data_IF_818001402044
#
_entry.id   IF_818001402044
#
_cell.length_a   1.000
_cell.length_b   1.000
_cell.length_c   1.000
_cell.angle_alpha   90.00
_cell.angle_beta   90.00
_cell.angle_gamma   90.00
#
_symmetry.space_group_name_H-M   'P 1'
#
loop_
_entity.id
_entity.type
_entity.pdbx_description
1 polymer ?
#
# COMPACT_ATOMS: atom_id res chain seq x y z
N UNK A 1 -21.05 11.11 -12.03
CA UNK A 1 -21.25 9.61 -12.11
C UNK A 1 -20.04 9.36 -11.20
N UNK A 2 -20.13 8.25 -10.15
CA UNK A 2 -19.36 7.85 -8.93
C UNK A 2 -18.59 7.03 -9.71
N UNK A 3 -18.88 6.44 -10.17
CA UNK A 3 -17.75 5.31 -11.44
C UNK A 3 -17.19 5.57 -11.93
N UNK A 4 -17.29 6.81 -12.69
CA UNK A 4 -16.04 7.93 -13.47
C UNK A 4 -15.23 8.28 -12.81
N UNK A 5 -15.45 9.02 -11.57
CA UNK A 5 -14.46 9.79 -10.39
C UNK A 5 -13.76 8.44 -9.98
N UNK A 6 -14.45 7.56 -9.23
CA UNK A 6 -13.55 6.27 -8.93
C UNK A 6 -12.86 5.68 -10.27
N UNK A 7 -12.74 5.33 -11.27
CA UNK A 7 -12.07 5.13 -12.30
C UNK A 7 -10.68 6.25 -12.14
N UNK A 8 -10.97 7.73 -12.51
CA UNK A 8 -10.00 7.99 -12.81
C UNK A 8 -9.22 8.62 -11.26
N UNK A 9 -9.63 8.38 -10.28
CA UNK A 9 -8.67 7.78 -8.66
C UNK A 9 -7.95 6.87 -8.57
N UNK A 10 -8.45 5.44 -9.39
CA UNK A 10 -7.86 4.23 -9.36
C UNK A 10 -6.52 4.99 -10.26
N UNK A 11 -6.82 5.06 -12.00
CA UNK A 11 -5.93 5.57 -12.99
C UNK A 11 -4.97 6.59 -12.59
N UNK A 12 -4.96 7.02 -11.44
CA UNK A 12 -4.53 8.60 -10.91
C UNK A 12 -3.48 7.52 -10.21
N UNK A 13 -4.25 7.27 -8.97
CA UNK A 13 -3.08 6.41 -8.26
C UNK A 13 -2.17 5.85 -8.96
N UNK A 14 -2.41 4.46 -9.64
CA UNK A 14 -2.13 3.82 -10.21
C UNK A 14 -0.83 4.14 -11.03
N UNK A 15 -0.51 5.44 -11.85
CA UNK A 15 0.18 6.28 -12.65
C UNK A 15 0.85 6.74 -11.49
N UNK A 16 0.83 7.29 -10.45
CA UNK A 16 1.68 7.67 -9.24
C UNK A 16 2.68 6.69 -8.50
N UNK A 17 2.03 4.79 -8.42
CA UNK A 17 2.78 3.79 -8.07
C UNK A 17 3.35 3.44 -9.10
N UNK A 18 3.22 3.62 -10.43
CA UNK A 18 3.94 3.26 -11.82
C UNK A 18 5.59 3.92 -12.00
N UNK A 19 4.96 5.20 -11.20
CA UNK A 19 6.41 6.25 -11.50
C UNK A 19 6.96 6.39 -10.03
N UNK A 20 6.60 5.96 -9.17
CA UNK A 20 7.33 5.36 -8.20
C UNK A 20 8.43 4.28 -7.66
N UNK A 21 7.70 3.64 -8.40
CA UNK A 21 8.35 1.57 -9.09
C UNK A 21 9.23 1.87 -9.96
N UNK A 22 9.21 2.78 -10.69
CA UNK A 22 10.32 2.84 -12.02
C UNK A 22 11.60 3.80 -11.47
N UNK A 23 11.44 4.59 -10.55
CA UNK A 23 12.22 5.39 -10.00
C UNK A 23 13.28 4.24 -8.41
N UNK A 24 12.91 3.20 -8.37
CA UNK A 24 13.33 1.85 -7.86
C UNK A 24 14.02 0.77 -8.27
N UNK A 25 13.12 1.19 -9.49
CA UNK A 25 13.77 -0.27 -10.91
C UNK A 25 12.91 -1.45 -10.31
N UNK A 26 11.27 -1.26 -9.49
CA UNK A 26 10.14 -2.04 -9.61
C UNK A 26 9.67 -2.12 -11.50
N UNK A 27 10.02 -2.26 -12.38
CA UNK A 27 8.94 -2.52 -13.21
C UNK A 27 8.07 -2.86 -13.64
N UNK A 28 8.32 -4.15 -13.09
CA UNK A 28 6.94 -5.40 -13.50
C UNK A 28 6.28 -5.17 -12.10
N UNK A 29 6.55 -4.69 -11.12
CA UNK A 29 5.84 -4.42 -10.20
C UNK A 29 4.48 -3.19 -10.18
N UNK A 30 5.21 -2.34 -11.19
CA UNK A 30 4.32 -0.62 -11.11
C UNK A 30 3.43 -1.11 -12.38
N UNK A 31 4.29 -2.02 -13.40
CA UNK A 31 2.93 -1.87 -14.33
C UNK A 31 1.83 -2.74 -14.31
N UNK A 32 1.78 -3.75 -13.57
CA UNK A 32 0.87 -5.03 -12.77
C UNK A 32 0.25 -4.48 -11.38
N UNK A 33 0.78 -3.25 -11.08
CA UNK A 33 0.35 -2.91 -9.55
C UNK A 33 -1.04 -2.60 -9.78
N UNK A 34 -1.71 -3.64 -8.96
CA UNK A 34 -3.38 -3.00 -8.72
C UNK A 34 -4.20 -3.35 -9.51
N UNK A 35 -3.95 -4.36 -10.57
CA UNK A 35 -4.83 -4.62 -11.89
C UNK A 35 -5.97 -5.59 -11.43
N UNK A 36 -5.93 -5.83 -10.14
CA UNK A 36 -7.55 -6.68 -9.41
C UNK A 36 -8.57 -5.89 -9.12
N UNK A 37 -8.65 -3.80 -9.01
CA UNK A 37 -9.15 -3.21 -8.80
C UNK A 37 -10.02 -3.14 -9.91
N UNK A 38 -9.46 -3.64 -11.34
CA UNK A 38 -10.75 -3.85 -12.65
C UNK A 38 -11.37 -4.79 -12.40
N UNK A 39 -11.69 -5.49 -11.43
CA UNK A 39 -12.21 -6.84 -11.39
C UNK A 39 -13.78 -6.37 -10.84
N UNK A 40 -14.41 -7.26 -11.29
CA UNK A 40 -16.15 -6.93 -10.87
C UNK A 40 -16.25 -6.35 -9.13
N UNK A 41 -15.52 -7.80 -8.87
CA UNK A 41 -15.47 -7.46 -7.27
C UNK A 41 -15.13 -6.16 -6.60
N UNK A 42 -13.94 -5.47 -7.05
CA UNK A 42 -13.26 -4.57 -6.37
C UNK A 42 -13.74 -3.22 -7.05
N UNK A 43 -14.02 -3.23 -8.34
CA UNK A 43 -14.47 -2.24 -8.79
C UNK A 43 -15.84 -1.76 -8.71
N UNK A 44 -16.85 -2.61 -8.75
CA UNK A 44 -18.36 -2.46 -8.08
C UNK A 44 -18.30 -1.61 -7.32
N UNK A 45 -17.63 -2.48 -5.71
CA UNK A 45 -18.06 -1.88 -4.43
C UNK A 45 -17.24 -0.31 -4.13
N UNK A 46 -15.86 -0.31 -4.94
CA UNK A 46 -15.12 0.66 -5.29
C UNK A 46 -16.00 2.03 -5.55
N UNK A 47 -16.54 1.31 -6.73
CA UNK A 47 -18.13 2.72 -7.49
C UNK A 47 -19.12 3.08 -6.67
N UNK A 48 -19.51 2.12 -5.78
CA UNK A 48 -20.71 2.23 -5.07
C UNK A 48 -20.27 2.82 -3.55
N UNK A 49 -19.08 2.82 -2.89
CA UNK A 49 -18.71 3.42 -2.14
C UNK A 49 -17.76 4.60 -2.63
N UNK A 50 -17.27 5.36 -3.43
CA UNK A 50 -16.81 6.12 -3.40
C UNK A 50 -17.17 7.90 -2.75
N UNK A 51 -16.49 8.14 -1.89
CA UNK A 51 -16.45 9.57 -1.58
C UNK A 51 -15.76 10.28 -1.86
N UNK A 52 -14.32 9.88 -2.56
CA UNK A 52 -13.20 10.98 -2.96
C UNK A 52 -12.41 11.35 -2.07
N UNK A 53 -12.18 11.48 -0.87
CA UNK A 53 -11.38 11.61 -0.04
C UNK A 53 -10.45 10.80 1.25
N UNK A 54 -11.29 9.17 0.87
CA UNK A 54 -10.94 8.20 1.84
C UNK A 54 -11.15 7.04 0.94
N UNK A 55 -10.66 5.99 1.36
CA UNK A 55 -10.79 4.60 0.92
C UNK A 55 -12.73 4.04 0.77
N UNK A 56 -12.74 3.77 -0.36
CA UNK A 56 -13.96 2.95 -0.53
C UNK A 56 -14.32 1.41 0.42
N UNK A 57 -13.17 0.77 0.75
CA UNK A 57 -12.94 -0.26 1.17
C UNK A 57 -12.92 0.32 3.07
N UNK A 58 -13.12 1.30 2.97
CA UNK A 58 -13.26 1.86 4.20
C UNK A 58 -14.51 1.97 5.03
N UNK A 59 -15.54 2.72 3.67
CA UNK A 59 -16.62 2.52 3.90
C UNK A 59 -17.56 1.54 3.52
N UNK A 60 -17.45 0.49 2.85
CA UNK A 60 -18.15 -0.88 2.66
C UNK A 60 -17.80 -1.34 4.31
N UNK A 61 -16.46 -1.48 4.81
CA UNK A 61 -16.19 -1.73 6.20
C UNK A 61 -17.33 -1.47 7.36
N UNK A 62 -17.56 -0.11 7.02
CA UNK A 62 -18.48 0.05 7.93
C UNK A 62 -19.56 0.27 7.82
N UNK A 63 -20.36 0.05 6.70
CA UNK A 63 -21.60 -0.15 6.30
C UNK A 63 -22.11 -1.61 6.79
N UNK A 64 -20.73 -2.86 6.26
CA UNK A 64 -21.20 -4.00 6.51
C UNK A 64 -20.69 -5.28 7.73
N UNK A 65 -19.42 -4.54 8.21
CA UNK A 65 -18.80 -5.10 9.35
C UNK A 65 -17.51 -5.60 8.57
N UNK A 66 -17.31 -5.31 7.39
CA UNK A 66 -16.35 -6.52 6.64
C UNK A 66 -16.31 -5.99 4.92
N UNK A 67 -14.80 -5.50 4.45
CA UNK A 67 -15.01 -5.43 3.21
C UNK A 67 -14.31 -6.61 2.61
N UNK A 68 -15.42 -6.84 1.01
CA UNK A 68 -15.40 -7.90 0.30
C UNK A 68 -14.28 -7.65 -0.94
N UNK A 69 -14.43 -6.65 -1.12
CA UNK A 69 -13.51 -6.03 -1.94
C UNK A 69 -11.81 -6.04 -1.72
N UNK A 70 -11.62 -5.25 -0.42
CA UNK A 70 -10.44 -5.38 0.54
C UNK A 70 -9.69 -6.95 0.23
N UNK A 71 -10.93 -8.01 1.23
CA UNK A 71 -10.61 -9.50 1.00
C UNK A 71 -9.95 -9.99 -0.21
N UNK A 72 -10.65 -9.79 -1.33
CA UNK A 72 -9.95 -10.06 -2.89
C UNK A 72 -8.88 -9.30 -3.22
N UNK A 73 -8.79 -8.28 -3.06
CA UNK A 73 -7.48 -7.05 -2.83
C UNK A 73 -6.28 -7.83 -2.42
N UNK A 74 -6.25 -7.95 -1.00
CA UNK A 74 -5.05 -8.10 -0.01
C UNK A 74 -4.48 -9.78 -0.72
N UNK A 75 -5.97 -10.40 -0.75
CA UNK A 75 -5.55 -12.22 -1.03
C UNK A 75 -4.62 -12.13 -2.61
N UNK A 76 -4.51 -11.17 -3.15
CA UNK A 76 -3.79 -10.99 -4.42
C UNK A 76 -2.95 -9.86 -5.04
N UNK A 77 -2.68 -9.20 -4.00
CA UNK A 77 -1.84 -8.26 -4.49
C UNK A 77 -0.81 -8.03 -3.03
N UNK A 78 0.65 -9.04 -3.26
CA UNK A 78 1.65 -9.78 -2.72
C UNK A 78 2.58 -8.08 -1.94
N UNK A 79 2.44 -6.70 -2.29
CA UNK A 79 2.70 -5.52 -1.18
C UNK A 79 1.87 -5.39 -0.45
N UNK A 80 0.29 -5.99 -0.07
CA UNK A 80 -0.30 -5.91 1.45
C UNK A 80 0.53 -7.31 2.70
N UNK A 81 0.75 -6.22 3.65
CA UNK A 81 0.76 -7.11 4.32
C UNK A 81 0.74 -8.16 4.75
N UNK A 82 -1.01 -8.04 5.03
CA UNK A 82 -2.52 -9.16 5.21
C UNK A 82 -1.74 -10.56 3.85
N UNK A 83 -1.42 -9.76 3.03
CA UNK A 83 -1.02 -11.43 2.13
C UNK A 83 0.24 -12.40 2.60
N UNK A 84 0.98 -11.81 3.82
CA UNK A 84 2.22 -12.37 4.76
C UNK A 84 1.74 -13.20 5.47
N UNK A 85 0.44 -13.40 6.18
CA UNK A 85 -0.01 -13.82 7.73
C UNK A 85 -0.44 -15.45 7.42
N UNK A 86 0.08 -16.00 8.39
CA UNK A 86 0.13 -17.48 8.46
C UNK A 86 0.11 -17.43 9.51
N UNK A 87 -0.02 -19.11 9.82
CA UNK A 87 0.01 -19.68 10.81
C UNK A 87 1.86 -20.19 11.27
N UNK A 88 1.65 -19.22 12.86
CA UNK A 88 2.99 -19.79 13.60
C UNK A 88 3.41 -21.01 13.47
N UNK A 89 4.71 -22.05 13.19
CA UNK A 89 5.18 -22.97 13.12
C UNK A 89 5.35 -23.74 14.92
N UNK A 90 5.04 -22.58 16.22
CA UNK A 90 5.21 -23.28 17.34
C UNK A 90 3.87 -23.11 18.24
N UNK A 91 2.70 -22.87 17.20
CA UNK A 91 1.24 -23.16 17.42
C UNK A 91 0.48 -22.11 18.10
N UNK A 92 1.85 -20.74 18.33
CA UNK A 92 1.37 -19.60 18.57
C UNK A 92 0.47 -18.87 18.45
N UNK A 93 -0.02 -19.12 17.34
CA UNK A 93 -1.33 -18.52 16.17
C UNK A 93 -0.77 -17.72 15.08
N UNK A 94 -1.63 -17.00 14.59
CA UNK A 94 -1.54 -15.91 13.56
C UNK A 94 0.02 -15.36 13.84
N UNK A 95 0.96 -14.97 12.56
CA UNK A 95 2.26 -14.59 12.67
C UNK A 95 2.11 -13.73 11.09
N UNK A 96 3.06 -12.67 11.36
CA UNK A 96 3.39 -12.01 9.65
C UNK A 96 4.62 -12.89 9.47
N UNK A 97 4.56 -13.09 8.03
CA UNK A 97 5.76 -13.79 7.52
C UNK A 97 6.58 -12.93 7.21
N UNK A 98 7.96 -12.98 6.83
CA UNK A 98 8.95 -11.72 6.60
C UNK A 98 8.80 -11.49 4.69
N UNK A 99 8.54 -10.53 4.25
CA UNK A 99 8.08 -10.19 3.29
C UNK A 99 9.10 -10.08 1.79
N UNK A 100 9.40 -10.49 1.11
CA UNK A 100 10.51 -10.01 0.07
C UNK A 100 10.73 -8.60 -0.29
N UNK A 101 11.88 -8.26 -0.09
CA UNK A 101 12.04 -6.59 -0.43
C UNK A 101 11.84 -6.16 -1.31
N UNK A 102 11.41 -6.25 -2.58
CA UNK A 102 10.65 -6.27 -3.50
C UNK A 102 9.29 -5.35 -3.33
N UNK A 103 8.94 -6.48 -2.41
CA UNK A 103 7.02 -6.11 -2.14
C UNK A 103 6.64 -5.64 -0.72
N UNK A 104 8.23 -4.82 0.03
CA UNK A 104 7.93 -4.18 0.84
C UNK A 104 8.31 -2.60 0.03
N UNK A 105 9.30 -3.17 -1.06
CA UNK A 105 9.39 -1.16 -1.43
C UNK A 105 8.34 -0.99 -2.39
N UNK A 106 7.92 -2.18 -3.35
CA UNK A 106 6.21 -1.66 -3.42
C UNK A 106 5.42 -1.51 -2.66
N UNK A 107 5.38 -1.73 -1.39
CA UNK A 107 4.27 -1.10 -0.17
C UNK A 107 4.56 0.26 -0.06
N UNK A 108 6.01 0.52 0.14
CA UNK A 108 6.05 2.04 0.29
C UNK A 108 6.19 2.92 -0.75
N UNK A 109 6.04 2.43 -1.86
CA UNK A 109 5.86 3.50 -3.40
C UNK A 109 4.33 3.57 -3.67
N UNK A 110 3.46 2.37 -3.30
CA UNK A 110 2.31 2.43 -2.91
C UNK A 110 2.03 3.58 -1.84
N UNK A 111 2.24 3.35 -0.79
CA UNK A 111 1.56 4.22 0.51
C UNK A 111 1.91 6.08 0.33
N UNK A 112 3.31 6.08 -0.67
CA UNK A 112 3.39 7.73 -0.73
C UNK A 112 2.28 7.55 -2.13
N UNK A 113 2.15 7.11 -2.87
CA UNK A 113 0.82 7.37 -4.06
C UNK A 113 -0.25 7.25 -4.04
N UNK A 114 -1.04 6.74 -2.51
CA UNK A 114 -2.18 6.33 -1.82
C UNK A 114 -2.27 8.11 -0.97
N UNK A 115 -1.29 8.24 -0.41
CA UNK A 115 -0.99 9.75 0.52
C UNK A 115 -0.93 10.66 -0.57
N UNK A 116 -0.27 11.03 -1.72
CA UNK A 116 -0.45 12.10 -2.64
C UNK A 116 -1.91 12.08 -3.35
N UNK A 117 -2.31 11.01 -3.63
CA UNK A 117 -3.51 10.77 -4.34
C UNK A 117 -4.98 11.36 -3.35
N UNK A 118 -5.00 11.04 -1.77
CA UNK A 118 -5.92 11.20 -1.09
C UNK A 118 -5.71 13.00 -0.75
N UNK A 119 -4.46 13.53 -0.31
CA UNK A 119 -4.18 14.60 0.05
C UNK A 119 -3.87 15.99 -1.39
N UNK A 120 -3.65 15.10 -2.29
CA UNK A 120 -3.77 16.14 -3.51
C UNK A 120 -2.55 17.36 -2.98
N UNK A 121 -3.12 18.80 -3.09
CA UNK A 121 -1.97 19.70 -3.37
C UNK A 121 -1.51 19.79 -1.69
N UNK A 122 -2.08 19.41 -0.24
CA UNK A 122 -1.82 19.39 0.83
C UNK A 122 -0.69 18.38 0.75
N UNK A 123 -0.21 17.15 0.37
CA UNK A 123 0.43 16.26 0.59
C UNK A 123 1.76 17.17 1.50
N UNK A 124 2.21 16.21 2.07
CA UNK A 124 3.74 16.43 2.35
C UNK A 124 4.22 15.10 3.16
N UNK A 125 5.52 15.14 3.18
CA UNK A 125 6.80 13.79 3.21
C UNK A 125 6.13 12.90 4.59
N UNK A 126 5.53 13.84 5.31
CA UNK A 126 5.47 12.87 6.88
C UNK A 126 3.72 12.51 6.77
N UNK A 127 3.03 12.43 5.61
CA UNK A 127 1.96 12.10 5.79
C UNK A 127 1.97 10.81 5.80
N UNK A 128 2.95 9.84 4.49
CA UNK A 128 2.97 8.25 4.83
C UNK A 128 3.60 7.78 5.76
N UNK A 129 4.21 8.29 6.71
CA UNK A 129 4.54 7.76 8.21
C UNK A 129 3.97 8.39 9.27
N UNK A 130 3.05 9.14 9.16
CA UNK A 130 1.91 9.52 10.12
C UNK A 130 0.62 8.56 10.18
N UNK A 131 0.62 8.28 8.62
CA UNK A 131 -0.43 7.11 8.51
C UNK A 131 -0.21 5.85 9.15
N UNK A 132 0.88 5.38 8.95
CA UNK A 132 1.61 4.21 9.38
C UNK A 132 1.70 3.86 10.80
N UNK A 133 2.48 5.13 11.60
CA UNK A 133 2.55 5.29 13.02
C UNK A 133 0.88 5.14 13.72
N UNK A 134 -0.21 5.46 13.49
CA UNK A 134 -1.64 5.62 13.70
C UNK A 134 -1.65 4.01 13.87
N UNK A 135 -1.30 3.39 12.47
CA UNK A 135 -2.13 1.93 12.48
C UNK A 135 -1.20 1.12 13.07
N UNK A 136 0.24 1.06 13.03
CA UNK A 136 0.90 0.28 13.35
C UNK A 136 0.84 -1.01 14.11
N UNK A 137 0.18 -0.61 15.52
CA UNK A 137 -0.07 -1.42 16.44
C UNK A 137 -1.00 -2.38 16.37
N UNK A 138 -1.93 -2.13 15.08
CA UNK A 138 -2.66 -2.99 14.94
C UNK A 138 -2.31 -3.72 13.19
N UNK A 139 -1.14 -3.94 13.15
CA UNK A 139 -0.98 -4.98 12.31
C UNK A 139 -0.10 -6.11 12.91
N UNK A 140 -0.67 -7.17 12.04
CA UNK A 140 0.02 -9.00 12.03
C UNK A 140 1.15 -8.28 10.88
N UNK A 141 2.59 -8.02 11.23
CA UNK A 141 3.81 -7.96 10.38
C UNK A 141 4.62 -8.73 11.32
N UNK A 142 5.80 -9.28 10.05
CA UNK A 142 6.77 -9.93 10.64
C UNK A 142 8.06 -8.83 11.53
N UNK A 143 8.60 -8.50 12.07
CA UNK A 143 9.08 -7.56 12.85
C UNK A 143 10.33 -6.45 11.78
N UNK A 144 11.03 -7.44 10.82
CA UNK A 144 12.24 -7.47 9.93
C UNK A 144 11.34 -6.55 8.69
N UNK A 145 10.21 -6.68 8.29
CA UNK A 145 9.69 -6.19 7.38
C UNK A 145 9.07 -4.73 8.41
N UNK A 146 8.61 -4.49 9.11
CA UNK A 146 7.82 -3.35 9.58
C UNK A 146 9.45 -2.71 10.11
N UNK A 147 10.04 -2.73 10.33
CA UNK A 147 11.89 -2.35 10.19
C UNK A 147 12.00 -1.63 9.49
N UNK A 148 11.97 -1.86 8.35
CA UNK A 148 12.47 -2.18 6.96
C UNK A 148 11.32 -0.94 6.31
N UNK A 149 10.23 -1.29 5.82
CA UNK A 149 8.84 -0.14 5.46
C UNK A 149 9.56 0.75 7.07
N UNK A 150 9.00 1.15 7.99
CA UNK A 150 9.24 2.09 8.89
C UNK A 150 10.41 3.34 8.93
N UNK A 151 11.91 2.35 8.25
CA UNK A 151 12.90 3.27 7.94
C UNK A 151 12.53 3.72 6.75
N UNK A 152 12.38 3.36 5.50
CA UNK A 152 11.99 3.81 4.40
C UNK A 152 10.90 5.24 4.77
N UNK A 153 9.87 5.38 5.40
CA UNK A 153 8.82 6.31 6.04
C UNK A 153 10.08 7.07 6.87
N UNK A 154 10.42 6.68 7.70
CA UNK A 154 10.93 8.24 8.35
C UNK A 154 12.13 8.18 7.74
N UNK A 155 12.92 8.23 6.68
CA UNK A 155 13.64 8.71 5.56
C UNK A 155 12.85 9.56 4.67
N UNK A 156 12.11 9.26 3.99
CA UNK A 156 11.01 10.00 3.60
C UNK A 156 10.46 11.85 4.41
N UNK A 157 10.01 11.58 5.59
CA UNK A 157 9.58 12.47 6.64
C UNK A 157 10.64 13.38 6.45
N UNK A 158 11.78 12.82 7.74
CA UNK A 158 12.94 13.92 7.84
C UNK A 158 13.84 14.34 6.64
N UNK A 159 14.33 13.41 5.34
CA UNK A 159 15.37 13.85 4.63
C UNK A 159 14.63 13.67 2.86
N UNK A 160 13.39 14.04 2.88
CA UNK A 160 12.36 13.86 1.25
C UNK A 160 12.23 12.52 0.36
N UNK A 161 11.94 13.24 -0.71
CA UNK A 161 11.19 12.07 -1.68
C UNK A 161 12.47 11.39 -2.12
N UNK A 162 13.37 12.09 -2.29
CA UNK A 162 15.03 11.82 -3.22
C UNK A 162 15.71 10.84 -2.29
N UNK A 163 15.95 11.19 -0.98
CA UNK A 163 16.80 10.15 -0.27
C UNK A 163 15.77 8.88 -0.84
N UNK A 164 14.68 9.03 0.19
CA UNK A 164 13.58 8.21 0.42
C UNK A 164 13.96 7.05 -0.46
N UNK A 165 13.66 7.36 -1.75
CA UNK A 165 14.05 6.66 -3.17
C UNK A 165 14.76 6.09 -3.25
N UNK A 166 16.27 6.79 -3.45
CA UNK A 166 17.25 6.10 -3.43
C UNK A 166 18.09 5.35 -2.93
N UNK A 167 17.36 5.16 -0.69
CA UNK A 167 17.41 4.34 -0.23
C UNK A 167 17.02 2.77 -0.75
N UNK A 168 15.64 2.79 -0.88
CA UNK A 168 14.87 1.80 -1.71
C UNK A 168 15.50 1.07 -2.68
N UNK A 169 16.16 2.41 -3.71
CA UNK A 169 16.67 1.25 -4.76
C UNK A 169 18.07 0.82 -4.39
N UNK A 170 18.74 1.46 -3.41
CA UNK A 170 19.57 0.58 -2.73
C UNK A 170 19.61 -0.61 -1.91
N UNK A 171 18.11 -0.76 -1.37
CA UNK A 171 17.77 -1.48 -0.74
C UNK A 171 17.19 -2.51 -1.32
N UNK A 172 16.55 -2.79 -2.34
CA UNK A 172 16.42 -3.41 -3.43
C UNK A 172 17.48 -4.85 -4.16
N UNK A 173 18.70 -4.11 -3.89
CA UNK A 173 20.09 -4.70 -4.16
C UNK A 173 20.43 -5.41 -3.20
N UNK A 174 20.19 -5.15 -1.82
CA UNK A 174 21.29 -5.60 -0.84
C UNK A 174 20.35 -6.57 0.06
N UNK A 175 18.86 -6.47 -0.19
CA UNK A 175 18.16 -7.20 0.93
C UNK A 175 17.96 -6.15 2.05
N UNK A 176 17.46 -6.87 2.88
CA UNK A 176 17.01 -6.61 4.55
C UNK A 176 17.18 -7.81 5.59
#
# INVERSE_FOLDING_TARGET
>A
MKWLSHLRTVQHHRFLVLRHCWRVGLYWQGLTHDLSKFSPVEFSAGAKYYQGNRSPNEIERREKGYSAAWLHHKGRNKHHLEYWIDYAADGSGMCGMKMPIQYVIEMFCDRVAASKTYRGAAYRDSDPYDYYAHSVDHYIIHPDTAAALESLLRILRDEGEERAFATARKLLKTGY
#
